data_IF_545758019187
#
_entry.id   IF_545758019187
#
_cell.length_a   1.000
_cell.length_b   1.000
_cell.length_c   1.000
_cell.angle_alpha   90.00
_cell.angle_beta   90.00
_cell.angle_gamma   90.00
#
_symmetry.space_group_name_H-M   'P 1'
#
loop_
_entity.id
_entity.type
_entity.pdbx_description
1 polymer ?
#
# COMPACT_ATOMS: atom_id res chain seq x y z
N UNK A 1 -6.02 16.31 -17.70
CA UNK A 1 -6.07 14.85 -17.22
C UNK A 1 -5.68 13.99 -18.39
N UNK A 2 -4.97 13.44 -17.94
CA UNK A 2 -4.44 12.15 -18.93
C UNK A 2 -5.66 11.06 -17.87
N UNK A 3 -6.12 10.23 -19.07
CA UNK A 3 -7.32 9.49 -18.99
C UNK A 3 -6.36 8.34 -18.33
N UNK A 4 -6.97 7.58 -17.36
CA UNK A 4 -6.78 6.26 -16.78
C UNK A 4 -7.39 5.96 -15.15
N UNK A 5 -7.04 4.97 -14.55
CA UNK A 5 -7.58 5.00 -13.25
C UNK A 5 -6.08 5.36 -12.48
N UNK A 6 -6.35 6.04 -11.05
CA UNK A 6 -5.72 5.77 -10.07
C UNK A 6 -6.44 4.42 -9.34
N UNK A 7 -5.41 3.37 -9.09
CA UNK A 7 -5.84 1.68 -9.03
C UNK A 7 -5.43 2.23 -7.11
N UNK A 8 -6.01 1.72 -6.35
CA UNK A 8 -6.09 1.50 -5.10
C UNK A 8 -6.07 -0.18 -4.37
N UNK A 9 -4.53 -0.96 -4.40
CA UNK A 9 -4.25 -1.90 -3.69
C UNK A 9 -4.55 -2.28 -2.46
N UNK A 10 -5.45 -2.87 -1.74
CA UNK A 10 -4.79 -3.60 -0.30
C UNK A 10 -5.34 -5.31 -0.40
N UNK A 11 -4.96 -5.50 1.01
CA UNK A 11 -5.33 -6.76 1.36
C UNK A 11 -6.32 -7.10 1.81
N UNK A 12 -7.36 -6.20 2.21
CA UNK A 12 -8.43 -6.43 2.49
C UNK A 12 -9.52 -5.37 1.92
N UNK A 13 -9.89 -4.25 3.02
CA UNK A 13 -11.26 -3.52 3.08
C UNK A 13 -10.34 -2.17 3.79
N UNK A 14 -9.79 -2.10 4.69
CA UNK A 14 -9.08 -1.02 5.52
C UNK A 14 -8.29 0.38 4.31
N UNK A 15 -8.18 0.09 2.99
CA UNK A 15 -7.51 0.81 2.20
C UNK A 15 -8.56 1.67 1.58
N UNK A 16 -9.95 1.53 1.62
CA UNK A 16 -11.54 2.20 1.40
C UNK A 16 -11.54 3.56 1.98
N UNK A 17 -10.70 3.48 3.16
CA UNK A 17 -11.07 4.99 4.02
C UNK A 17 -9.77 6.00 3.45
N UNK A 18 -8.25 5.91 3.09
CA UNK A 18 -7.91 5.91 2.17
C UNK A 18 -8.16 6.37 0.54
N UNK A 19 -9.01 5.57 -0.01
CA UNK A 19 -9.90 5.96 -1.24
C UNK A 19 -10.84 6.84 -1.49
N UNK A 20 -11.35 6.99 -0.09
CA UNK A 20 -12.39 7.87 -0.26
C UNK A 20 -12.14 9.75 0.21
N UNK A 21 -10.90 9.37 0.92
CA UNK A 21 -10.09 10.88 1.03
C UNK A 21 -9.90 10.80 -0.28
N UNK A 22 -9.25 10.56 -0.70
CA UNK A 22 -8.21 10.85 -2.16
C UNK A 22 -9.61 11.02 -3.11
N UNK A 23 -10.83 10.92 -3.00
CA UNK A 23 -11.66 11.05 -4.12
C UNK A 23 -12.47 12.32 -3.74
N UNK A 24 -12.39 12.59 -2.91
CA UNK A 24 -13.16 13.77 -2.23
C UNK A 24 -11.54 14.88 -2.68
N UNK A 25 -10.68 14.86 -2.70
CA UNK A 25 -9.97 15.67 -3.04
C UNK A 25 -9.28 15.66 -4.55
N UNK A 26 -9.47 14.68 -5.49
CA UNK A 26 -9.49 14.55 -6.47
C UNK A 26 -10.75 14.25 -7.50
N UNK A 27 -11.45 15.24 -6.95
CA UNK A 27 -13.06 14.89 -7.73
C UNK A 27 -12.84 14.39 -9.35
N UNK A 28 -12.09 14.70 -10.24
CA UNK A 28 -11.45 14.71 -11.52
C UNK A 28 -11.32 13.64 -12.11
N UNK A 29 -10.70 12.39 -10.89
CA UNK A 29 -10.34 10.92 -11.27
C UNK A 29 -11.11 10.10 -11.16
N UNK A 30 -10.75 9.16 -11.84
CA UNK A 30 -11.30 7.80 -12.02
C UNK A 30 -10.72 6.62 -10.90
N UNK A 31 -11.29 6.12 -10.36
CA UNK A 31 -10.44 5.05 -9.23
C UNK A 31 -11.02 3.73 -9.40
N UNK A 32 -9.91 2.98 -9.21
CA UNK A 32 -10.09 1.31 -9.30
C UNK A 32 -9.83 0.83 -7.90
N UNK A 33 -10.43 0.06 -7.08
CA UNK A 33 -10.34 -0.35 -5.27
C UNK A 33 -10.14 -2.27 -5.90
N UNK A 34 -8.94 -2.59 -5.61
CA UNK A 34 -8.51 -4.19 -5.80
C UNK A 34 -8.44 -4.36 -4.06
N UNK A 35 -9.81 -5.47 -3.32
CA UNK A 35 -8.99 -5.67 -2.48
C UNK A 35 -8.94 -7.23 -1.97
N UNK A 36 -7.71 -7.47 -1.90
CA UNK A 36 -7.62 -9.23 -1.65
C UNK A 36 -8.07 -9.93 -0.76
N UNK A 37 -9.28 -9.95 -0.47
CA UNK A 37 -10.09 -10.40 0.44
C UNK A 37 -9.76 -12.27 0.70
N UNK A 38 -9.53 -12.57 -0.24
CA UNK A 38 -9.43 -13.94 -0.18
C UNK A 38 -8.26 -14.70 0.10
N UNK A 39 -7.16 -13.49 0.00
CA UNK A 39 -6.23 -14.19 0.76
C UNK A 39 -5.58 -13.63 1.78
N UNK A 40 -6.57 -12.38 2.42
CA UNK A 40 -6.39 -12.45 4.01
C UNK A 40 -5.97 -13.16 5.03
N UNK A 41 -5.50 -12.79 6.04
CA UNK A 41 -4.57 -11.49 6.10
C UNK A 41 -3.35 -11.69 5.51
N UNK A 42 -2.83 -10.67 5.07
CA UNK A 42 -1.42 -10.24 5.08
C UNK A 42 -0.22 -10.58 6.00
N UNK A 43 -0.54 -10.20 7.04
CA UNK A 43 0.06 -9.70 8.45
C UNK A 43 1.03 -11.20 8.91
N UNK A 44 0.66 -12.44 8.59
CA UNK A 44 0.95 -13.34 8.85
C UNK A 44 1.78 -14.28 7.82
N UNK A 45 1.84 -13.95 6.63
CA UNK A 45 2.61 -14.85 5.55
C UNK A 45 3.69 -14.26 5.52
N UNK A 46 4.77 -15.33 4.83
CA UNK A 46 5.65 -14.75 4.75
C UNK A 46 6.29 -13.75 3.31
N UNK A 47 7.58 -12.78 3.64
CA UNK A 47 8.13 -11.62 2.44
C UNK A 47 7.38 -12.41 1.11
N UNK A 48 8.04 -13.63 0.93
CA UNK A 48 7.78 -14.16 -0.44
C UNK A 48 6.55 -14.25 -1.04
N UNK A 49 5.54 -15.14 -0.30
CA UNK A 49 4.26 -15.03 -0.30
C UNK A 49 3.78 -14.15 -0.23
N UNK A 50 3.52 -12.59 0.15
CA UNK A 50 3.21 -11.16 0.28
C UNK A 50 3.28 -10.87 -0.79
N UNK A 51 4.93 -11.04 -1.19
CA UNK A 51 5.41 -9.99 -2.90
C UNK A 51 4.82 -11.00 -4.02
N UNK A 52 4.56 -12.74 -3.92
CA UNK A 52 3.88 -13.19 -4.94
C UNK A 52 2.14 -12.73 -5.49
N UNK A 53 1.51 -12.55 -3.82
CA UNK A 53 0.43 -12.16 -4.28
C UNK A 53 -0.17 -10.91 -4.28
N UNK A 54 0.72 -9.78 -4.14
CA UNK A 54 0.80 -8.67 -4.69
C UNK A 54 0.69 -8.59 -6.11
N UNK A 55 2.35 -9.15 -6.91
CA UNK A 55 2.62 -9.08 -7.95
C UNK A 55 1.40 -9.89 -8.71
N UNK A 56 0.70 -10.86 -8.44
CA UNK A 56 -0.58 -11.36 -9.08
C UNK A 56 -1.57 -10.22 -9.39
N UNK A 57 -1.74 -9.82 -8.22
CA UNK A 57 -2.77 -8.59 -8.02
C UNK A 57 -2.45 -7.94 -9.04
N UNK A 58 -1.29 -7.42 -9.46
CA UNK A 58 -1.14 -6.15 -10.24
C UNK A 58 -0.59 -6.38 -11.88
N UNK A 59 -0.44 -7.81 -11.57
CA UNK A 59 -0.97 -8.42 -13.34
C UNK A 59 -1.89 -8.48 -13.61
N UNK A 60 -3.33 -9.07 -12.69
CA UNK A 60 -4.91 -8.69 -12.77
C UNK A 60 -4.49 -6.95 -12.96
N UNK A 61 -4.71 -6.14 -12.11
CA UNK A 61 -4.62 -4.63 -12.22
C UNK A 61 -4.03 -4.20 -13.57
N UNK A 62 -3.27 -4.52 -14.31
CA UNK A 62 -2.51 -3.95 -15.22
C UNK A 62 -2.97 -4.39 -16.54
N UNK A 63 -4.35 -5.04 -16.55
CA UNK A 63 -5.32 -5.35 -17.67
C UNK A 63 -5.92 -3.64 -17.93
N UNK A 64 -6.00 -2.81 -16.94
CA UNK A 64 -7.12 -1.60 -17.02
C UNK A 64 -5.84 -0.63 -17.35
N UNK A 65 -6.37 0.49 -17.81
CA UNK A 65 -5.55 1.56 -18.19
C UNK A 65 -5.39 2.58 -16.55
N UNK A 66 -4.40 2.46 -16.35
CA UNK A 66 -3.76 2.76 -15.03
C UNK A 66 -2.72 3.86 -15.30
N UNK A 67 -3.25 4.61 -14.74
CA UNK A 67 -1.70 5.87 -14.68
C UNK A 67 -1.15 6.18 -13.32
N UNK A 68 -1.83 5.70 -12.49
CA UNK A 68 -1.02 5.41 -10.86
C UNK A 68 -1.65 4.39 -10.05
N UNK A 69 -0.50 3.61 -9.28
CA UNK A 69 -1.23 2.97 -7.87
C UNK A 69 -0.72 3.02 -7.08
N UNK A 70 -1.68 3.25 -5.99
CA UNK A 70 -1.58 3.53 -4.56
C UNK A 70 -1.19 2.01 -3.48
N UNK A 71 -0.68 1.72 -2.90
CA UNK A 71 -0.53 0.50 -1.79
C UNK A 71 -1.25 0.63 -0.73
N UNK A 72 -2.79 0.90 -0.12
CA UNK A 72 -3.06 1.40 0.63
C UNK A 72 -2.70 0.34 2.38
N UNK A 73 -1.97 -0.41 1.75
CA UNK A 73 -1.47 -2.11 2.77
C UNK A 73 -0.29 -1.21 3.07
N UNK A 74 -0.27 -1.08 3.96
CA UNK A 74 0.99 -0.83 5.20
C UNK A 74 1.95 -2.25 5.16
N UNK A 75 1.53 -3.07 5.06
CA UNK A 75 2.32 -4.93 5.04
C UNK A 75 2.73 -5.01 3.62
N UNK A 76 1.81 -4.65 2.51
CA UNK A 76 2.53 -4.59 0.96
C UNK A 76 3.26 -3.61 0.92
N UNK A 77 3.15 -2.10 1.48
CA UNK A 77 4.00 -1.40 1.09
C UNK A 77 5.67 -1.99 1.79
N UNK A 78 5.34 -2.09 2.78
CA UNK A 78 6.83 -2.80 3.48
C UNK A 78 7.27 -3.40 2.88
N UNK A 79 6.95 -4.66 2.08
CA UNK A 79 7.71 -5.99 1.46
C UNK A 79 7.85 -5.41 0.08
N UNK A 80 6.75 -4.89 -0.46
CA UNK A 80 6.77 -5.20 -1.98
C UNK A 80 6.64 -3.85 -2.87
N UNK A 81 6.98 -2.46 -2.17
CA UNK A 81 6.68 -1.70 -3.11
C UNK A 81 7.95 -0.95 -3.72
N UNK A 82 9.16 -1.33 -3.82
CA UNK A 82 10.62 -1.55 -4.48
C UNK A 82 10.12 -2.62 -5.60
N UNK A 83 9.60 -3.58 -5.49
CA UNK A 83 9.68 -4.76 -6.52
C UNK A 83 8.41 -3.98 -7.41
N UNK A 84 7.19 -3.52 -6.94
CA UNK A 84 6.30 -3.25 -7.81
C UNK A 84 6.53 -2.39 -8.67
N UNK A 85 7.35 -0.98 -8.13
CA UNK A 85 8.00 0.42 -8.55
C UNK A 85 8.74 -0.30 -9.80
N UNK A 86 9.84 -1.20 -9.65
CA UNK A 86 10.80 -1.94 -10.87
C UNK A 86 10.02 -2.41 -11.81
N UNK A 87 8.60 -2.99 -11.90
CA UNK A 87 7.92 -3.41 -12.87
C UNK A 87 6.79 -2.81 -13.58
N UNK A 88 6.01 -1.78 -12.57
CA UNK A 88 5.04 -0.79 -13.16
C UNK A 88 5.92 0.46 -13.98
N UNK A 89 5.03 0.44 -15.09
CA UNK A 89 5.29 1.76 -15.94
C UNK A 89 5.08 3.05 -15.19
N UNK A 90 4.08 2.87 -14.07
CA UNK A 90 3.67 4.29 -13.81
C UNK A 90 4.17 4.33 -12.12
N UNK A 91 3.17 5.34 -11.89
CA UNK A 91 3.97 5.89 -10.03
C UNK A 91 3.36 4.65 -9.50
N UNK A 92 4.19 4.10 -8.36
CA UNK A 92 3.40 3.61 -6.97
C UNK A 92 3.84 4.18 -6.29
N UNK A 93 2.47 4.38 -5.26
CA UNK A 93 2.73 5.23 -4.06
C UNK A 93 2.46 4.10 -2.67
N UNK A 94 3.31 4.29 -1.88
CA UNK A 94 2.57 3.25 -0.58
C UNK A 94 2.19 4.28 0.57
N UNK A 95 1.92 3.65 1.51
CA UNK A 95 1.76 4.47 2.37
C UNK A 95 2.77 3.95 3.75
N UNK A 96 2.85 4.94 4.22
CA UNK A 96 3.80 4.07 5.63
C UNK A 96 2.76 4.73 7.34
N UNK A 97 3.56 3.99 8.14
CA UNK A 97 2.97 4.34 9.34
C UNK A 97 3.28 5.62 9.77
N UNK A 98 2.05 6.22 10.87
CA UNK A 98 2.27 7.71 11.45
C UNK A 98 3.54 7.75 12.16
N UNK A 99 4.56 7.35 11.96
CA UNK A 99 5.43 7.28 12.94
C UNK A 99 6.17 8.29 12.94
N UNK A 100 6.61 9.02 12.35
CA UNK A 100 7.10 10.53 11.86
C UNK A 100 6.14 11.44 12.06
N UNK A 101 4.78 11.59 12.07
CA UNK A 101 4.40 12.56 12.83
C UNK A 101 4.34 12.50 14.15
N UNK A 102 3.88 11.21 14.70
CA UNK A 102 3.35 10.75 15.85
C UNK A 102 4.96 11.10 16.56
N UNK A 103 6.46 10.96 16.76
CA UNK A 103 7.28 10.84 17.31
C UNK A 103 6.99 12.41 17.25
N UNK A 104 7.11 13.05 16.07
CA UNK A 104 7.25 14.79 16.76
C UNK A 104 6.20 15.59 17.31
N UNK A 105 5.32 14.79 17.67
CA UNK A 105 4.10 14.98 18.63
C UNK A 105 4.49 14.70 20.29
N UNK A 106 5.02 13.93 20.54
CA UNK A 106 4.40 12.69 21.34
C UNK A 106 6.11 12.57 21.94
N UNK A 107 6.33 12.19 23.11
CA UNK A 107 8.28 11.63 23.50
C UNK A 107 7.78 9.96 23.64
N UNK A 108 7.12 9.60 23.69
CA UNK A 108 6.19 8.31 23.77
C UNK A 108 5.48 7.59 22.78
N UNK A 109 5.95 6.80 21.87
CA UNK A 109 4.74 6.56 20.93
C UNK A 109 4.51 4.92 21.07
N UNK A 110 3.44 4.43 21.08
CA UNK A 110 3.02 3.13 20.63
C UNK A 110 2.61 2.93 19.68
N UNK A 111 2.98 1.89 18.56
CA UNK A 111 3.11 1.13 17.14
C UNK A 111 2.58 0.02 17.64
N UNK A 112 0.98 -0.13 16.93
CA UNK A 112 0.27 -1.84 17.07
C UNK A 112 0.48 -1.85 15.15
N UNK A 113 1.18 -2.54 14.31
CA UNK A 113 1.09 -3.20 12.79
C UNK A 113 1.39 -4.50 13.34
N UNK A 114 0.81 -5.18 11.75
CA UNK A 114 0.77 -6.52 11.57
C UNK A 114 2.68 -7.09 11.89
N UNK A 115 2.83 -8.31 11.81
CA UNK A 115 4.36 -8.98 12.06
C UNK A 115 5.38 -8.58 10.73
N UNK A 116 4.51 -8.35 9.80
CA UNK A 116 5.04 -8.64 8.89
C UNK A 116 6.09 -6.86 8.72
N UNK A 117 4.93 -6.43 8.43
CA UNK A 117 4.97 -4.64 8.57
C UNK A 117 6.41 -4.58 9.72
N UNK A 118 6.26 -4.84 11.27
CA UNK A 118 7.38 -4.70 12.63
C UNK A 118 8.73 -5.26 11.70
N UNK A 119 8.72 -6.42 10.88
CA UNK A 119 9.93 -7.46 11.01
C UNK A 119 10.71 -6.55 9.78
N UNK A 120 9.78 -5.96 8.95
CA UNK A 120 10.27 -5.65 7.95
C UNK A 120 11.41 -4.49 7.44
N UNK A 121 12.74 -4.16 7.05
CA UNK A 121 13.87 -3.32 6.76
C UNK A 121 13.24 -2.08 6.78
N UNK A 122 11.91 -1.75 5.88
CA UNK A 122 11.67 -0.47 5.30
C UNK A 122 11.11 0.47 7.21
N UNK A 123 10.52 -0.65 8.24
CA UNK A 123 9.87 -0.03 9.14
C UNK A 123 10.87 0.11 10.12
N UNK A 124 11.65 -1.04 10.15
CA UNK A 124 13.15 -0.55 11.19
C UNK A 124 13.74 1.05 10.58
N UNK A 125 14.34 1.34 9.27
CA UNK A 125 14.72 2.18 8.68
C UNK A 125 13.89 3.53 9.19
N UNK A 126 12.56 3.54 9.19
CA UNK A 126 11.67 4.43 9.50
C UNK A 126 11.51 4.57 11.06
N UNK A 127 11.65 4.06 11.88
CA UNK A 127 11.79 3.62 13.54
C UNK A 127 12.88 4.39 14.01
N UNK A 128 13.98 4.09 13.11
CA UNK A 128 15.63 4.72 13.46
C UNK A 128 15.83 5.70 12.95
N UNK A 129 14.93 6.61 12.03
CA UNK A 129 15.39 7.73 11.30
C UNK A 129 14.39 8.89 12.00
#
# INVERSE_FOLDING_TARGET
MEPGYIAFFDSGIGGLTLLKECAQQLAGESFLYFGDNANAPYGNKSPEEIERLALTAFGYLSRFPLKAAVLACNTVTAECAAALRARCPFPVLGVEPALKPAAKACKNVLVLATRATLSSKKFRALAES
#
